data_IF_196533580375
#
_entry.id   IF_196533580375
#
_cell.length_a   1.000
_cell.length_b   1.000
_cell.length_c   1.000
_cell.angle_alpha   90.00
_cell.angle_beta   90.00
_cell.angle_gamma   90.00
#
_symmetry.space_group_name_H-M   'P 1'
#
loop_
_entity.id
_entity.type
_entity.pdbx_description
1 polymer ?
#
# COMPACT_ATOMS: atom_id res chain seq x y z
N UNK A 1 9.10 -21.97 1.98
CA UNK A 1 9.32 -22.70 2.56
C UNK A 1 7.74 -22.21 3.45
N UNK A 2 7.14 -23.64 4.15
CA UNK A 2 6.22 -24.35 4.73
C UNK A 2 5.37 -23.07 5.04
N UNK A 3 4.26 -22.70 4.39
CA UNK A 3 3.16 -21.64 5.17
C UNK A 3 2.59 -22.66 6.42
N UNK A 4 3.08 -22.22 7.91
CA UNK A 4 2.35 -22.07 8.86
C UNK A 4 1.14 -21.83 8.82
N UNK A 5 0.22 -22.47 9.25
CA UNK A 5 -1.21 -22.34 9.20
C UNK A 5 -1.43 -20.73 10.20
N UNK A 6 -2.07 -20.23 10.18
CA UNK A 6 -1.98 -19.37 10.77
C UNK A 6 -2.72 -19.16 12.04
N UNK A 7 -2.61 -19.10 12.95
CA UNK A 7 -2.92 -19.82 14.50
C UNK A 7 -4.55 -19.03 14.66
N UNK A 8 -4.45 -17.96 14.39
CA UNK A 8 -6.07 -17.15 14.72
C UNK A 8 -7.10 -18.13 13.50
N UNK A 9 -6.93 -18.78 12.50
CA UNK A 9 -7.99 -19.38 11.50
C UNK A 9 -9.16 -19.23 12.26
N UNK A 10 -9.27 -19.76 13.55
CA UNK A 10 -10.09 -20.14 14.38
C UNK A 10 -11.56 -18.97 14.91
N UNK A 11 -10.67 -17.60 14.37
CA UNK A 11 -11.76 -16.43 14.41
C UNK A 11 -12.30 -16.37 12.69
N UNK A 12 -11.40 -17.27 11.83
CA UNK A 12 -12.30 -16.74 10.58
C UNK A 12 -13.50 -17.42 10.77
N UNK A 13 -14.76 -16.37 10.10
CA UNK A 13 -16.05 -16.53 9.77
C UNK A 13 -16.28 -15.87 8.01
N UNK A 14 -17.52 -16.24 7.86
CA UNK A 14 -18.29 -15.99 6.73
C UNK A 14 -19.22 -15.11 6.44
N UNK A 15 -19.00 -14.21 5.74
CA UNK A 15 -20.11 -13.07 5.90
C UNK A 15 -20.76 -13.28 4.36
N UNK A 16 -22.06 -13.25 3.77
CA UNK A 16 -22.66 -13.05 2.85
C UNK A 16 -23.14 -11.40 2.60
N UNK A 17 -23.11 -11.08 1.42
CA UNK A 17 -23.12 -9.70 1.35
C UNK A 17 -24.07 -9.59 -0.14
N UNK A 18 -25.05 -9.52 -1.01
CA UNK A 18 -25.39 -9.43 -2.18
C UNK A 18 -25.01 -10.96 -3.17
N UNK A 19 -25.21 -11.91 -2.47
CA UNK A 19 -25.58 -13.40 -3.15
C UNK A 19 -23.80 -13.68 -2.97
N UNK A 20 -22.65 -12.89 -2.77
CA UNK A 20 -20.91 -13.33 -2.61
C UNK A 20 -20.73 -13.66 -1.27
N UNK A 21 -20.09 -14.91 -0.80
CA UNK A 21 -19.70 -15.23 0.09
C UNK A 21 -17.49 -14.43 0.27
N UNK A 22 -18.20 -13.78 1.58
CA UNK A 22 -16.85 -13.40 1.97
C UNK A 22 -16.27 -14.09 3.35
N UNK A 23 -14.88 -14.12 3.09
CA UNK A 23 -14.45 -14.62 4.19
C UNK A 23 -13.92 -12.83 5.40
N UNK A 24 -13.94 -13.41 6.85
CA UNK A 24 -13.24 -12.51 7.10
C UNK A 24 -12.80 -12.21 8.92
N UNK A 25 -11.66 -12.25 9.24
CA UNK A 25 -11.27 -12.79 10.43
C UNK A 25 -11.85 -11.60 11.37
N UNK A 26 -12.74 -12.43 12.34
CA UNK A 26 -13.68 -12.15 13.83
C UNK A 26 -12.79 -11.58 15.26
N UNK A 27 -11.97 -10.27 14.80
CA UNK A 27 -11.42 -10.03 15.95
C UNK A 27 -11.86 -9.70 17.73
N UNK A 28 -13.26 -9.45 17.36
CA UNK A 28 -14.04 -9.46 18.66
C UNK A 28 -14.24 -10.53 19.35
N UNK A 29 -13.76 -11.73 19.01
CA UNK A 29 -13.75 -13.25 19.69
C UNK A 29 -12.23 -13.18 20.65
N UNK A 30 -11.41 -11.97 20.72
CA UNK A 30 -10.15 -11.73 21.34
C UNK A 30 -11.03 -10.84 23.02
N UNK A 31 -11.69 -11.12 23.04
CA UNK A 31 -12.23 -10.57 24.29
C UNK A 31 -12.38 -9.17 24.73
N UNK A 32 -12.24 -9.35 25.85
CA UNK A 32 -12.70 -7.77 26.80
C UNK A 32 -11.61 -6.70 26.38
N UNK A 33 -10.48 -7.03 25.75
CA UNK A 33 -9.11 -6.07 25.93
C UNK A 33 -9.49 -5.85 24.43
N UNK A 34 -9.55 -6.06 23.65
CA UNK A 34 -10.40 -5.82 22.27
C UNK A 34 -11.71 -4.28 22.19
N UNK A 35 -12.25 -4.85 23.03
CA UNK A 35 -13.64 -4.19 23.30
C UNK A 35 -12.97 -2.39 23.47
N UNK A 36 -11.36 -2.35 24.29
CA UNK A 36 -10.80 -1.65 25.23
C UNK A 36 -9.86 -0.69 24.32
N UNK A 37 -9.71 -1.04 23.22
CA UNK A 37 -8.76 -0.50 21.84
C UNK A 37 -9.53 0.55 21.03
N UNK A 38 -8.74 1.62 20.74
CA UNK A 38 -9.34 2.72 20.14
C UNK A 38 -9.42 2.21 18.95
N UNK A 39 -10.07 2.56 17.95
CA UNK A 39 -10.14 2.03 16.76
C UNK A 39 -8.96 2.36 15.68
N UNK A 40 -8.37 2.79 15.79
CA UNK A 40 -7.17 2.73 14.90
C UNK A 40 -6.36 2.04 15.25
N UNK A 41 -6.08 1.80 16.34
CA UNK A 41 -5.63 0.33 17.32
C UNK A 41 -5.77 -1.12 16.72
N UNK A 42 -7.33 -1.17 16.42
CA UNK A 42 -8.27 -2.12 16.01
C UNK A 42 -7.84 -2.71 14.50
N UNK A 43 -7.49 -1.55 13.63
CA UNK A 43 -7.18 -1.51 12.30
C UNK A 43 -5.62 -2.42 12.52
N UNK A 44 -4.68 -2.32 13.05
CA UNK A 44 -3.53 -2.50 13.15
C UNK A 44 -3.74 -4.30 13.47
N UNK A 45 -4.68 -4.36 14.76
CA UNK A 45 -4.92 -5.37 15.33
C UNK A 45 -5.56 -6.57 14.38
N UNK A 46 -6.46 -6.48 13.21
CA UNK A 46 -6.84 -6.62 12.35
C UNK A 46 -5.75 -6.91 11.23
N UNK A 47 -4.88 -6.64 11.37
CA UNK A 47 -3.60 -6.63 10.31
C UNK A 47 -2.92 -7.71 11.10
N UNK A 48 -2.73 -7.15 12.03
CA UNK A 48 -1.47 -8.63 12.47
C UNK A 48 -2.17 -9.58 12.41
N UNK A 49 -3.81 -10.02 13.05
CA UNK A 49 -4.19 -10.99 12.77
C UNK A 49 -4.35 -11.70 11.47
N UNK A 50 -5.00 -11.17 10.27
CA UNK A 50 -5.18 -11.77 9.30
C UNK A 50 -3.75 -11.99 8.47
N UNK A 51 -2.53 -11.69 8.82
CA UNK A 51 -1.50 -11.40 8.14
C UNK A 51 -0.44 -12.56 9.28
N UNK A 52 -0.73 -13.21 10.26
CA UNK A 52 0.10 -13.92 11.18
C UNK A 52 0.34 -15.29 10.72
N UNK A 53 1.70 -15.24 10.23
CA UNK A 53 2.31 -16.54 9.46
C UNK A 53 3.63 -16.84 10.46
N UNK A 54 3.89 -16.41 11.60
CA UNK A 54 4.92 -16.85 12.08
C UNK A 54 6.10 -16.56 12.25
N UNK A 55 6.67 -15.64 11.23
CA UNK A 55 7.73 -14.94 10.74
C UNK A 55 7.73 -13.93 10.84
N UNK A 56 7.23 -13.27 9.50
CA UNK A 56 6.61 -11.79 9.31
C UNK A 56 6.11 -10.66 10.34
N UNK A 57 4.81 -11.90 10.85
CA UNK A 57 3.98 -11.30 11.80
C UNK A 57 4.11 -12.42 13.04
N UNK A 58 4.38 -12.00 14.22
CA UNK A 58 4.14 -13.60 15.26
C UNK A 58 3.04 -12.83 15.67
N UNK A 59 2.53 -14.21 16.67
CA UNK A 59 1.65 -14.42 17.76
C UNK A 59 2.18 -13.43 18.68
N UNK A 60 2.94 -12.81 19.37
CA UNK A 60 3.45 -11.52 20.02
C UNK A 60 3.62 -10.50 19.53
N UNK A 61 3.39 -10.41 18.30
CA UNK A 61 2.98 -9.17 17.72
C UNK A 61 1.33 -8.59 18.03
N UNK A 62 0.80 -10.15 17.80
CA UNK A 62 -1.17 -9.48 18.03
C UNK A 62 -1.24 -9.56 19.18
N UNK A 63 -0.52 -10.45 20.56
CA UNK A 63 -0.47 -9.88 21.53
C UNK A 63 0.03 -8.57 22.27
N UNK A 64 0.93 -8.20 21.77
CA UNK A 64 0.84 -6.84 21.89
C UNK A 64 0.26 -5.61 21.48
N UNK A 65 0.18 -5.85 20.39
CA UNK A 65 -1.40 -4.80 20.03
C UNK A 65 -2.55 -5.00 21.18
N UNK A 66 -2.86 -5.95 21.59
CA UNK A 66 -4.12 -6.34 22.38
C UNK A 66 -3.69 -5.74 23.78
N UNK A 67 -2.38 -5.75 24.29
CA UNK A 67 -2.03 -5.07 25.67
C UNK A 67 -1.45 -3.96 25.27
N UNK A 68 -1.74 -3.47 24.14
CA UNK A 68 -1.77 -1.86 24.19
C UNK A 68 -1.88 -0.40 25.12
N UNK A 69 -2.43 -0.84 26.18
CA UNK A 69 -3.39 -0.25 27.08
C UNK A 69 -1.66 0.24 28.37
N UNK A 70 -0.81 -1.19 28.04
CA UNK A 70 0.09 -0.91 29.07
C UNK A 70 1.45 -0.89 28.60
N UNK A 71 1.32 -1.43 26.87
CA UNK A 71 2.57 -0.82 25.99
C UNK A 71 2.69 0.76 25.37
N UNK A 72 1.48 1.11 25.62
CA UNK A 72 1.59 2.58 25.22
C UNK A 72 2.46 3.52 25.88
N UNK A 73 2.79 3.12 27.10
CA UNK A 73 3.55 3.48 28.67
C UNK A 73 5.05 3.18 28.66
N UNK A 74 5.36 2.20 28.02
CA UNK A 74 7.00 1.19 28.01
C UNK A 74 7.95 2.49 27.55
N UNK A 75 8.76 2.79 28.02
CA UNK A 75 9.56 3.19 27.97
C UNK A 75 10.71 2.91 26.66
N UNK A 76 10.85 3.55 25.45
CA UNK A 76 11.77 3.58 23.93
C UNK A 76 10.46 2.53 23.15
N UNK A 77 9.32 2.36 23.92
CA UNK A 77 8.04 1.81 22.77
C UNK A 77 8.28 0.32 22.61
N UNK A 78 7.05 -0.40 21.90
CA UNK A 78 7.18 -1.56 21.70
C UNK A 78 6.73 -1.44 20.01
N UNK A 79 7.92 -2.86 19.55
CA UNK A 79 7.31 -2.64 17.95
C UNK A 79 6.69 -3.62 17.52
N UNK A 80 5.89 -3.54 16.63
CA UNK A 80 4.47 -4.07 16.21
C UNK A 80 5.08 -4.30 14.16
N UNK A 81 4.33 -5.78 13.86
CA UNK A 81 4.55 -5.19 12.55
C UNK A 81 3.47 -5.19 12.06
N UNK A 82 3.13 -4.29 11.01
CA UNK A 82 1.77 -3.95 10.19
C UNK A 82 1.89 -4.09 8.49
N UNK A 83 1.20 -4.49 8.32
CA UNK A 83 1.03 -5.11 6.52
C UNK A 83 -0.23 -3.89 6.09
N UNK A 84 -0.06 -2.91 5.59
CA UNK A 84 -0.87 -2.06 4.74
C UNK A 84 -1.72 -2.92 3.70
N UNK A 85 -2.81 -2.68 3.44
CA UNK A 85 -4.14 -3.33 2.63
C UNK A 85 -3.31 -2.71 0.83
N UNK A 86 -2.66 -1.82 0.97
CA UNK A 86 -2.31 -0.60 -0.42
C UNK A 86 -0.95 0.35 -0.14
N UNK A 87 -0.90 0.41 -1.00
CA UNK A 87 0.53 1.78 -0.99
C UNK A 87 0.31 3.14 -2.07
N UNK A 88 -0.09 4.08 -1.70
CA UNK A 88 -0.40 5.46 -2.37
C UNK A 88 1.21 5.94 -2.93
N UNK A 89 1.48 6.46 -4.14
CA UNK A 89 2.38 6.84 -4.56
C UNK A 89 2.06 8.19 -5.18
N UNK A 90 3.31 9.28 -5.09
CA UNK A 90 3.03 10.40 -6.17
C UNK A 90 4.08 10.63 -7.05
N UNK A 91 3.96 11.12 -8.10
CA UNK A 91 5.11 11.03 -9.14
C UNK A 91 6.61 11.44 -8.87
N UNK A 92 6.81 12.35 -7.92
CA UNK A 92 8.40 11.90 -7.38
C UNK A 92 8.50 11.20 -7.19
N UNK A 93 8.14 10.26 -6.06
CA UNK A 93 8.72 9.28 -5.32
C UNK A 93 8.16 8.44 -6.00
N UNK A 94 7.19 8.11 -6.78
CA UNK A 94 7.09 6.85 -7.55
C UNK A 94 7.76 6.42 -9.09
N UNK A 95 8.49 7.32 -9.60
CA UNK A 95 9.45 7.01 -10.39
C UNK A 95 10.86 6.60 -9.67
N UNK A 96 11.56 6.97 -8.71
CA UNK A 96 12.60 6.60 -8.26
C UNK A 96 12.14 5.16 -7.95
N UNK A 97 11.03 4.76 -7.02
CA UNK A 97 10.23 3.43 -6.86
C UNK A 97 10.34 2.62 -8.06
N UNK A 98 9.75 2.81 -9.38
CA UNK A 98 9.41 2.06 -10.16
C UNK A 98 11.21 2.09 -10.74
N UNK A 99 11.97 2.67 -10.87
CA UNK A 99 13.22 2.35 -11.08
C UNK A 99 13.96 1.46 -10.33
N UNK A 100 13.50 1.35 -9.06
CA UNK A 100 14.49 0.42 -8.09
C UNK A 100 13.77 -0.97 -8.38
N UNK A 101 12.23 -0.96 -8.70
CA UNK A 101 12.07 -2.35 -9.36
C UNK A 101 12.77 -2.62 -10.96
N UNK A 102 12.98 -1.84 -11.30
CA UNK A 102 13.27 -1.99 -12.95
C UNK A 102 14.87 -2.42 -12.51
N UNK A 103 15.83 -2.12 -11.71
CA UNK A 103 17.11 -2.31 -11.47
C UNK A 103 17.00 -3.80 -10.52
N UNK A 104 16.57 -3.66 -9.60
CA UNK A 104 16.14 -5.18 -9.13
C UNK A 104 16.02 -6.06 -9.86
N UNK A 105 15.22 -5.86 -10.94
CA UNK A 105 14.70 -7.12 -12.33
C UNK A 105 16.03 -7.20 -12.75
N UNK A 106 16.85 -6.54 -12.84
CA UNK A 106 17.97 -6.56 -13.96
C UNK A 106 18.91 -7.78 -12.34
N UNK A 107 19.25 -6.85 -11.38
CA UNK A 107 19.90 -7.93 -10.38
C UNK A 107 19.76 -9.26 -10.17
N UNK A 108 18.30 -9.59 -9.96
CA UNK A 108 17.84 -11.03 -10.27
C UNK A 108 18.03 -11.66 -11.33
N UNK A 109 18.45 -11.04 -12.78
CA UNK A 109 18.41 -11.60 -13.88
C UNK A 109 19.92 -12.44 -13.35
N UNK A 110 20.69 -11.32 -13.71
CA UNK A 110 22.56 -11.47 -13.57
C UNK A 110 22.44 -12.61 -12.62
N UNK A 111 21.92 -12.32 -11.22
CA UNK A 111 21.96 -13.75 -10.17
C UNK A 111 21.28 -15.06 -10.87
N UNK A 112 20.59 -15.19 -12.54
CA UNK A 112 20.16 -16.39 -11.92
C UNK A 112 18.85 -16.65 -11.94
N UNK A 113 18.51 -15.13 -11.30
CA UNK A 113 16.91 -15.93 -10.55
C UNK A 113 15.94 -15.44 -11.69
N UNK A 114 14.55 -15.33 -11.16
CA UNK A 114 13.40 -15.21 -11.70
C UNK A 114 13.16 -13.33 -11.55
N UNK A 115 13.26 -12.31 -12.69
CA UNK A 115 12.99 -11.33 -12.37
C UNK A 115 11.32 -10.83 -12.43
N UNK A 116 9.95 -12.08 -12.71
CA UNK A 116 9.23 -11.40 -12.59
C UNK A 116 8.83 -11.78 -11.17
N UNK A 117 9.45 -12.35 -9.95
CA UNK A 117 9.36 -12.18 -8.67
C UNK A 117 9.24 -10.68 -8.14
N UNK A 118 9.83 -10.09 -8.75
CA UNK A 118 10.16 -8.16 -8.79
C UNK A 118 8.76 -7.95 -9.12
N UNK A 119 7.58 -7.84 -8.19
CA UNK A 119 6.61 -7.15 -8.28
C UNK A 119 5.84 -6.61 -7.02
N UNK A 120 4.62 -5.11 -7.54
CA UNK A 120 4.03 -5.10 -5.73
C UNK A 120 3.18 -6.80 -5.55
N UNK A 121 3.65 -6.49 -4.08
CA UNK A 121 2.80 -7.62 -3.31
C UNK A 121 1.68 -7.13 -3.03
N UNK A 122 1.30 -5.73 -3.03
CA UNK A 122 -0.37 -5.20 -2.83
C UNK A 122 -0.49 -4.19 -3.46
N UNK A 123 -2.00 -3.69 -4.15
CA UNK A 123 -2.41 -3.12 -4.94
C UNK A 123 -1.26 -1.27 -4.59
N UNK A 124 -0.53 -0.88 -5.64
CA UNK A 124 -0.16 0.12 -5.82
C UNK A 124 -0.86 1.01 -6.91
N UNK A 125 -1.13 2.53 -6.15
CA UNK A 125 -1.75 3.48 -6.75
C UNK A 125 -0.69 4.50 -6.96
N UNK A 126 -0.30 4.76 -7.97
CA UNK A 126 0.53 5.87 -8.55
C UNK A 126 -0.29 7.18 -9.20
N UNK A 127 -0.36 8.58 -8.56
CA UNK A 127 -0.93 9.35 -9.21
C UNK A 127 0.25 10.67 -9.94
N UNK A 128 -0.11 10.77 -10.96
CA UNK A 128 0.97 12.34 -11.40
C UNK A 128 0.38 13.57 -11.27
N UNK A 129 0.64 14.09 -10.06
CA UNK A 129 -0.01 15.50 -9.41
C UNK A 129 0.70 16.76 -9.32
N UNK A 130 2.34 16.42 -9.42
CA UNK A 130 3.14 16.80 -8.99
C UNK A 130 4.01 17.60 -10.24
N UNK A 131 3.96 17.47 -11.24
CA UNK A 131 4.42 17.81 -12.06
C UNK A 131 3.68 19.04 -13.01
N UNK A 132 2.56 19.53 -12.42
CA UNK A 132 2.10 20.75 -13.18
C UNK A 132 2.64 21.76 -12.71
N UNK A 133 2.65 22.77 -13.33
CA UNK A 133 3.82 24.03 -12.79
C UNK A 133 2.43 25.81 -13.09
N UNK A 134 2.42 26.59 -12.73
CA UNK A 134 1.70 27.45 -12.78
C UNK A 134 2.59 28.25 -13.57
N UNK A 135 2.89 28.24 -14.73
CA UNK A 135 3.34 29.16 -15.93
C UNK A 135 2.52 30.58 -16.38
N UNK A 136 1.11 30.48 -16.60
CA UNK A 136 0.54 31.24 -16.99
C UNK A 136 -1.23 31.11 -15.88
N UNK A 137 -1.57 32.48 -15.69
CA UNK A 137 -2.86 32.35 -14.87
C UNK A 137 -3.48 33.17 -15.36
N UNK A 138 -4.84 33.14 -14.57
CA UNK A 138 -5.79 34.01 -15.03
C UNK A 138 -6.15 34.36 -16.57
N UNK A 139 -6.26 33.47 -17.19
CA UNK A 139 -6.76 33.41 -18.69
C UNK A 139 -7.71 32.47 -18.90
N UNK A 140 -8.49 32.18 -19.79
CA UNK A 140 -9.34 31.17 -20.27
C UNK A 140 -8.39 29.88 -20.54
N UNK A 141 -7.91 30.30 -21.38
CA UNK A 141 -6.61 29.25 -22.05
C UNK A 141 -5.28 28.42 -20.85
N UNK A 142 -5.01 29.04 -19.50
CA UNK A 142 -4.41 28.98 -18.79
C UNK A 142 -4.05 28.14 -18.12
N UNK A 143 -4.99 26.64 -18.15
CA UNK A 143 -4.90 25.67 -18.19
C UNK A 143 -4.60 24.70 -18.86
N UNK A 144 -4.68 24.79 -20.06
CA UNK A 144 -4.53 24.05 -21.45
C UNK A 144 -3.00 24.35 -21.62
N UNK A 145 -2.46 25.12 -21.74
CA UNK A 145 -0.89 25.92 -22.21
C UNK A 145 0.03 24.98 -21.04
N UNK A 146 -0.76 25.39 -19.30
CA UNK A 146 0.23 24.55 -18.22
C UNK A 146 0.60 23.27 -18.45
N UNK A 147 -0.87 22.24 -19.03
CA UNK A 147 -0.64 21.14 -19.69
C UNK A 147 0.12 20.55 -20.41
N UNK A 148 -0.17 21.36 -21.64
CA UNK A 148 0.74 21.69 -23.02
C UNK A 148 2.15 21.05 -21.96
N UNK A 149 2.67 22.27 -21.04
CA UNK A 149 4.23 22.45 -21.02
C UNK A 149 4.36 21.79 -19.79
N UNK A 150 3.61 20.92 -19.14
CA UNK A 150 3.72 19.75 -18.58
C UNK A 150 4.19 18.65 -19.03
N UNK A 151 3.27 18.45 -20.19
CA UNK A 151 3.84 17.12 -20.85
C UNK A 151 4.76 17.25 -21.65
N UNK A 152 5.48 18.18 -22.13
CA UNK A 152 6.62 18.53 -23.09
C UNK A 152 7.63 18.34 -22.36
N UNK A 153 7.58 18.89 -20.45
CA UNK A 153 8.52 19.02 -19.34
C UNK A 153 9.21 17.08 -19.25
N UNK A 154 7.57 16.63 -19.08
CA UNK A 154 7.66 15.38 -18.14
C UNK A 154 7.79 14.26 -19.17
N UNK A 155 7.96 14.24 -20.48
CA UNK A 155 7.66 13.20 -21.57
C UNK A 155 8.34 12.05 -21.06
N UNK A 156 9.43 11.78 -21.45
CA UNK A 156 9.83 11.11 -20.48
C UNK A 156 9.38 10.38 -19.25
N UNK A 157 9.51 10.80 -18.50
CA UNK A 157 8.80 10.45 -17.44
C UNK A 157 7.56 9.68 -17.17
N UNK A 158 6.69 10.19 -18.04
CA UNK A 158 5.46 9.57 -18.31
C UNK A 158 5.50 8.50 -18.80
N UNK A 159 6.15 8.49 -20.03
CA UNK A 159 6.47 7.61 -20.59
C UNK A 159 7.13 6.50 -19.73
N UNK A 160 8.27 6.23 -19.19
CA UNK A 160 8.98 5.93 -18.56
C UNK A 160 7.45 4.85 -17.24
N UNK A 161 6.59 5.40 -17.08
CA UNK A 161 5.83 5.36 -15.76
C UNK A 161 4.72 4.53 -16.24
N UNK A 162 3.97 5.09 -17.53
CA UNK A 162 3.29 4.10 -18.83
C UNK A 162 3.97 2.82 -18.90
N UNK A 163 5.25 2.78 -18.80
CA UNK A 163 6.04 1.30 -18.91
C UNK A 163 5.57 0.71 -17.64
N UNK A 164 6.04 1.35 -16.79
CA UNK A 164 5.99 0.37 -15.50
C UNK A 164 4.69 -0.23 -14.96
N UNK A 165 3.75 0.61 -15.25
CA UNK A 165 1.67 0.21 -15.39
C UNK A 165 1.87 -0.73 -16.07
N UNK A 166 2.44 -1.10 -17.24
CA UNK A 166 2.10 -2.60 -17.95
C UNK A 166 3.07 -3.60 -17.58
N UNK A 167 4.17 -3.27 -16.95
CA UNK A 167 5.48 -4.11 -16.39
C UNK A 167 5.14 -4.72 -15.48
N UNK A 168 4.40 -4.06 -14.43
CA UNK A 168 4.26 -4.75 -13.11
C UNK A 168 2.22 -4.84 -12.71
N UNK A 169 2.46 -6.35 -12.01
CA UNK A 169 1.16 -6.32 -11.64
C UNK A 169 0.79 -5.52 -10.31
N UNK A 170 -0.47 -5.09 -10.06
CA UNK A 170 -1.34 -4.81 -9.05
C UNK A 170 -0.91 -3.20 -9.10
N UNK A 171 0.17 -2.60 -9.77
CA UNK A 171 0.30 -1.16 -10.22
C UNK A 171 -0.97 -0.29 -11.39
N UNK A 172 -1.73 0.44 -10.50
CA UNK A 172 -2.55 1.54 -10.93
C UNK A 172 -1.44 2.97 -11.32
N UNK A 173 -1.69 3.46 -12.50
CA UNK A 173 -1.36 4.87 -12.38
C UNK A 173 -2.26 5.77 -13.31
N UNK A 174 -2.66 7.01 -12.86
CA UNK A 174 -3.81 7.92 -12.63
C UNK A 174 -2.82 8.96 -13.62
N UNK A 175 -3.72 9.02 -14.75
CA UNK A 175 -2.72 10.29 -15.41
C UNK A 175 -2.83 11.75 -14.86
N UNK A 176 -1.77 12.56 -15.62
CA UNK A 176 -1.93 13.78 -15.26
C UNK A 176 -3.16 14.83 -15.45
N UNK A 177 -3.44 15.82 -14.76
CA UNK A 177 -4.74 16.52 -15.06
C UNK A 177 -6.06 16.29 -14.21
N UNK A 178 -5.48 14.36 -13.60
CA UNK A 178 -7.27 14.06 -12.80
C UNK A 178 -7.31 14.75 -11.58
N UNK A 179 -6.71 15.43 -10.82
CA UNK A 179 -6.49 15.96 -9.57
C UNK A 179 -5.34 15.47 -8.65
N UNK A 180 -5.20 15.41 -7.37
CA UNK A 180 -4.14 15.23 -6.40
C UNK A 180 -4.46 14.37 -5.99
N UNK A 181 -3.30 13.47 -5.34
CA UNK A 181 -3.40 12.09 -4.92
C UNK A 181 -4.56 12.15 -3.46
N UNK A 182 -4.32 13.07 -2.50
CA UNK A 182 -5.01 12.70 -1.81
C UNK A 182 -7.07 13.39 -2.01
N UNK A 183 -6.97 13.84 -2.75
CA UNK A 183 -8.42 14.37 -3.12
C UNK A 183 -8.57 13.08 -4.04
N UNK A 184 -8.44 12.80 -4.68
CA UNK A 184 -8.80 11.34 -5.97
C UNK A 184 -8.62 9.86 -4.95
N UNK A 185 -8.23 9.99 -4.33
CA UNK A 185 -8.30 8.32 -2.87
C UNK A 185 -8.67 8.99 -1.91
N UNK A 186 -9.59 9.88 -1.54
CA UNK A 186 -10.32 10.24 -0.60
C UNK A 186 -11.86 9.40 -0.57
#
# INVERSE_FOLDING_TARGET
MAATNNPYDHLLKTIEIDGKQFKYYDVTGLGEKYDRLPYSVRVLLESCVRNCDGFQVLQKDVQNVLEWETNQAVEGGVEIAFKPARVILQDLTGVPAVVDFAAMRDAVKDLGGDPQKINPICPADLVIDHSVQVDFARSPDALNKNQELEFERNKERFQFLKWGAQAFDNMLIVPPGSGIVHQVFI
#
